data_IF_811241596345
#
_entry.id   IF_811241596345
#
_cell.length_a   1.000
_cell.length_b   1.000
_cell.length_c   1.000
_cell.angle_alpha   90.00
_cell.angle_beta   90.00
_cell.angle_gamma   90.00
#
_symmetry.space_group_name_H-M   'P 1'
#
loop_
_entity.id
_entity.type
_entity.pdbx_description
1 polymer ?
#
# COMPACT_ATOMS: atom_id res chain seq x y z
N UNK A 1 13.67 16.46 -0.97
CA UNK A 1 13.03 15.30 -1.59
C UNK A 1 11.70 15.35 -0.92
N UNK A 2 10.85 15.21 -1.74
CA UNK A 2 8.89 15.12 -1.48
C UNK A 2 9.30 14.22 -0.61
N UNK A 3 8.55 14.57 0.64
CA UNK A 3 8.32 13.99 2.28
C UNK A 3 7.48 12.40 1.64
N UNK A 4 6.49 12.34 0.99
CA UNK A 4 5.68 11.53 0.59
C UNK A 4 6.29 10.00 0.14
N UNK A 5 7.05 10.25 -0.47
CA UNK A 5 8.58 8.51 -0.54
C UNK A 5 8.71 8.24 1.10
N UNK A 6 9.02 8.72 1.79
CA UNK A 6 9.76 8.78 3.15
C UNK A 6 8.86 8.28 3.70
N UNK A 7 7.36 9.17 4.18
CA UNK A 7 6.21 8.60 4.70
C UNK A 7 5.53 7.43 4.41
N UNK A 8 5.36 7.79 3.03
CA UNK A 8 4.94 6.03 2.15
C UNK A 8 5.65 4.90 2.66
N UNK A 9 7.11 5.04 2.82
CA UNK A 9 7.74 3.63 3.44
C UNK A 9 7.72 3.50 4.81
N UNK A 10 7.97 4.49 5.80
CA UNK A 10 7.74 4.13 7.27
C UNK A 10 6.82 4.46 7.67
N UNK A 11 5.76 4.95 7.09
CA UNK A 11 4.05 4.70 7.90
C UNK A 11 3.42 3.11 8.08
N UNK A 12 3.60 2.20 6.94
CA UNK A 12 3.57 1.34 7.00
C UNK A 12 4.42 0.34 7.80
N UNK A 13 5.40 0.43 8.17
CA UNK A 13 6.06 0.13 8.92
C UNK A 13 5.27 0.11 10.41
N UNK A 14 5.76 1.58 10.53
CA UNK A 14 5.40 1.89 12.18
C UNK A 14 3.67 1.87 12.25
N UNK A 15 3.30 2.23 11.75
CA UNK A 15 2.04 2.59 12.09
C UNK A 15 1.24 0.82 12.79
N UNK A 16 0.98 -0.28 12.26
CA UNK A 16 0.51 -1.90 12.49
C UNK A 16 1.69 -2.47 13.44
N UNK A 17 2.94 -2.35 13.94
CA UNK A 17 3.53 -2.27 15.03
C UNK A 17 3.06 -1.39 16.41
N UNK A 18 2.94 -0.12 16.05
CA UNK A 18 1.88 0.43 17.20
C UNK A 18 0.83 0.05 17.66
N UNK A 19 0.00 0.07 16.69
CA UNK A 19 -1.28 -0.59 16.80
C UNK A 19 -1.58 -1.75 17.56
N UNK A 20 -0.09 -2.54 17.70
CA UNK A 20 -0.03 -4.24 17.98
C UNK A 20 0.39 -3.45 18.99
N UNK A 21 1.25 -2.83 19.41
CA UNK A 21 2.32 -2.88 20.70
C UNK A 21 1.01 -2.04 21.79
N UNK A 22 0.07 -1.02 21.65
CA UNK A 22 -0.86 -0.70 21.92
C UNK A 22 -1.62 -1.99 22.47
N UNK A 23 -2.23 -2.81 21.31
CA UNK A 23 -3.38 -3.58 21.59
C UNK A 23 -3.07 -4.93 22.50
N UNK A 24 -1.42 -5.19 22.50
CA UNK A 24 -1.17 -5.62 23.89
C UNK A 24 -0.92 -5.38 25.15
N UNK A 25 -0.58 -3.83 25.20
CA UNK A 25 -0.17 -3.23 26.59
C UNK A 25 -1.08 -3.34 27.30
N UNK A 26 -2.56 -2.68 26.37
CA UNK A 26 -3.74 -2.60 26.77
C UNK A 26 -4.88 -3.79 27.43
N UNK A 27 -3.96 -4.62 26.77
CA UNK A 27 -5.01 -6.10 26.53
C UNK A 27 -6.20 -5.96 25.61
N UNK A 28 -6.35 -4.92 24.73
CA UNK A 28 -7.54 -4.92 23.86
C UNK A 28 -7.22 -6.05 22.77
N UNK A 29 -7.76 -7.00 22.68
CA UNK A 29 -8.10 -7.94 21.37
C UNK A 29 -8.39 -6.95 19.58
N UNK A 30 -9.23 -6.44 19.87
CA UNK A 30 -9.54 -5.97 18.91
C UNK A 30 -8.88 -4.80 18.53
N UNK A 31 -7.84 -4.13 19.06
CA UNK A 31 -6.53 -3.17 18.43
C UNK A 31 -5.60 -4.12 18.28
N UNK A 32 -5.29 -5.21 18.94
CA UNK A 32 -4.72 -6.16 18.20
C UNK A 32 -4.83 -6.59 17.00
N UNK A 33 -5.94 -7.15 16.75
CA UNK A 33 -6.35 -7.65 15.29
C UNK A 33 -6.56 -6.63 14.36
N UNK A 34 -6.77 -5.63 14.28
CA UNK A 34 -6.74 -4.12 14.09
C UNK A 34 -4.96 -4.13 13.34
N UNK A 35 -4.20 -4.23 14.44
CA UNK A 35 -2.98 -4.20 13.73
C UNK A 35 -2.45 -5.41 13.17
N UNK A 36 -3.07 -6.43 13.29
CA UNK A 36 -2.43 -7.63 12.60
C UNK A 36 -2.92 -7.71 10.93
N UNK A 37 -4.62 -7.26 11.01
CA UNK A 37 -5.03 -7.00 9.78
C UNK A 37 -4.16 -5.66 8.54
N UNK A 38 -3.97 -4.80 8.95
CA UNK A 38 -3.50 -3.85 9.14
C UNK A 38 -1.91 -4.23 8.59
N UNK A 39 -1.19 -4.84 9.05
CA UNK A 39 0.04 -5.74 8.71
C UNK A 39 0.09 -6.83 7.49
N UNK A 40 -0.43 -7.18 7.35
CA UNK A 40 -1.29 -8.24 6.33
C UNK A 40 -1.44 -7.47 5.47
N UNK A 41 -1.99 -6.55 5.34
CA UNK A 41 -2.76 -5.62 4.11
C UNK A 41 -1.58 -5.30 3.61
N UNK A 42 -0.68 -4.82 4.36
CA UNK A 42 0.72 -4.55 3.48
C UNK A 42 1.28 -5.32 3.37
N UNK A 43 1.75 -6.08 3.81
CA UNK A 43 2.68 -7.50 3.54
C UNK A 43 2.25 -8.12 2.66
N UNK A 44 0.90 -8.16 2.19
CA UNK A 44 -0.13 -8.82 0.93
C UNK A 44 0.42 -7.47 -0.44
N UNK A 45 -0.14 -6.36 -0.19
CA UNK A 45 0.41 -5.61 -1.17
C UNK A 45 1.65 -5.40 -1.25
N UNK A 46 2.78 -5.28 -0.90
CA UNK A 46 4.25 -5.29 -1.05
C UNK A 46 4.22 -6.80 -1.90
N UNK A 47 3.91 -7.83 -1.86
CA UNK A 47 4.08 -8.73 -2.21
C UNK A 47 3.38 -8.67 -3.93
N UNK A 48 2.50 -8.44 -3.49
CA UNK A 48 1.67 -8.14 -5.34
C UNK A 48 2.40 -7.26 -6.02
N UNK A 49 2.86 -5.87 -5.51
CA UNK A 49 3.84 -5.09 -6.11
C UNK A 49 4.97 -5.75 -6.60
N UNK A 50 6.02 -6.49 -5.82
CA UNK A 50 6.95 -7.07 -6.37
C UNK A 50 6.70 -8.48 -7.23
N UNK A 51 5.83 -8.90 -7.27
CA UNK A 51 5.19 -9.78 -7.99
C UNK A 51 5.21 -9.26 -9.49
N UNK A 52 4.53 -8.25 -9.64
CA UNK A 52 4.52 -7.73 -11.14
C UNK A 52 5.77 -6.49 -11.30
N UNK A 53 6.55 -5.86 -10.62
CA UNK A 53 7.53 -5.75 -11.01
C UNK A 53 8.91 -6.69 -11.16
N UNK A 54 8.82 -7.70 -10.90
CA UNK A 54 9.73 -8.97 -11.48
C UNK A 54 9.26 -9.40 -12.26
N UNK A 55 7.98 -9.50 -13.16
CA UNK A 55 7.87 -9.57 -14.58
C UNK A 55 8.08 -7.91 -15.60
N UNK A 56 7.66 -7.09 -14.79
CA UNK A 56 7.37 -6.23 -15.98
C UNK A 56 8.41 -4.97 -16.21
N UNK A 57 9.24 -5.28 -14.93
CA UNK A 57 10.83 -4.14 -15.71
C UNK A 57 10.76 -2.96 -16.24
N UNK A 58 9.18 -1.80 -15.69
CA UNK A 58 8.96 -0.60 -15.84
C UNK A 58 10.20 0.07 -15.75
N UNK A 59 10.38 0.96 -16.58
CA UNK A 59 11.44 2.25 -16.01
C UNK A 59 11.23 3.30 -15.59
N UNK A 60 11.53 3.91 -14.69
CA UNK A 60 11.68 5.12 -14.12
C UNK A 60 11.59 6.26 -14.52
N UNK A 61 10.74 6.89 -14.39
CA UNK A 61 11.24 8.84 -14.91
C UNK A 61 12.80 8.78 -14.39
N UNK A 62 13.32 9.76 -15.44
CA UNK A 62 14.54 10.21 -15.21
C UNK A 62 14.39 12.06 -14.98
N UNK A 63 15.61 12.46 -14.37
CA UNK A 63 15.68 13.84 -14.01
C UNK A 63 15.12 14.81 -15.38
N UNK A 64 15.64 14.56 -16.55
CA UNK A 64 16.29 15.48 -17.83
C UNK A 64 15.25 14.82 -18.49
N UNK A 65 14.88 16.17 -19.26
CA UNK A 65 13.98 16.27 -20.34
C UNK A 65 14.12 15.45 -21.65
N UNK A 66 13.43 14.45 -21.78
CA UNK A 66 14.30 13.29 -22.64
C UNK A 66 13.02 12.97 -24.06
N UNK A 67 13.42 12.11 -24.80
CA UNK A 67 11.94 10.77 -25.39
C UNK A 67 10.95 10.79 -24.05
N UNK A 68 9.96 10.18 -24.09
CA UNK A 68 8.90 9.93 -23.32
C UNK A 68 9.14 8.39 -23.37
N UNK A 69 9.62 8.13 -22.22
CA UNK A 69 9.65 6.61 -21.83
C UNK A 69 8.71 5.69 -20.95
N UNK A 70 7.88 6.72 -20.39
CA UNK A 70 6.71 6.41 -19.76
C UNK A 70 6.08 5.01 -20.04
N UNK A 71 6.10 4.88 -21.57
CA UNK A 71 5.58 3.28 -22.11
C UNK A 71 6.36 2.13 -22.06
N UNK A 72 7.66 2.56 -21.58
CA UNK A 72 8.60 1.69 -22.05
C UNK A 72 8.84 0.30 -20.87
N UNK A 73 8.58 -0.89 -20.87
CA UNK A 73 8.61 -1.95 -20.57
C UNK A 73 9.51 -3.07 -20.65
N UNK A 74 9.95 -3.58 -19.58
CA UNK A 74 11.42 -4.92 -20.19
C UNK A 74 10.72 -5.86 -19.65
N UNK A 75 9.46 -6.40 -20.19
CA UNK A 75 8.91 -7.95 -20.14
C UNK A 75 10.38 -8.89 -19.68
N UNK A 76 10.41 -9.69 -18.82
CA UNK A 76 10.93 -10.75 -18.36
C UNK A 76 10.94 -10.74 -17.02
N UNK A 77 11.84 -12.00 -16.38
CA UNK A 77 11.66 -12.47 -14.91
C UNK A 77 12.79 -11.24 -14.91
N UNK A 78 12.39 -10.57 -13.55
CA UNK A 78 13.85 -9.86 -12.73
C UNK A 78 14.65 -9.07 -13.37
N UNK A 79 13.77 -8.28 -14.65
CA UNK A 79 15.06 -6.97 -15.57
C UNK A 79 14.90 -5.78 -15.51
N UNK A 80 14.04 -5.38 -14.45
CA UNK A 80 14.17 -4.81 -13.70
C UNK A 80 13.84 -4.79 -11.87
N UNK A 81 14.22 -5.70 -12.05
CA UNK A 81 14.18 -5.83 -10.35
C UNK A 81 12.83 -5.80 -9.72
N UNK A 82 12.71 -6.19 -8.48
CA UNK A 82 11.53 -5.89 -7.50
C UNK A 82 11.16 -4.83 -6.21
N UNK A 83 12.29 -4.37 -6.51
CA UNK A 83 11.84 -2.55 -6.30
C UNK A 83 11.39 -1.16 -6.79
N UNK A 84 11.71 -1.20 -8.20
CA UNK A 84 11.55 -0.31 -9.23
C UNK A 84 10.43 -0.67 -10.11
N UNK A 85 9.89 -0.10 -10.82
CA UNK A 85 8.91 -0.16 -11.85
C UNK A 85 7.36 -0.33 -11.58
N UNK A 86 6.40 -1.13 -12.06
CA UNK A 86 5.00 -0.96 -12.08
C UNK A 86 4.58 -2.37 -11.50
N UNK A 87 3.30 -1.94 -10.56
CA UNK A 87 2.99 -0.48 -10.03
C UNK A 87 3.43 -0.15 -8.95
N UNK A 88 3.46 0.66 -8.27
CA UNK A 88 4.33 1.98 -7.45
C UNK A 88 3.55 1.10 -6.08
N UNK A 89 5.01 0.32 -5.12
CA UNK A 89 4.96 0.00 -4.36
C UNK A 89 3.97 0.79 -2.91
N UNK A 90 4.64 1.97 -2.74
CA UNK A 90 4.25 2.91 -1.57
C UNK A 90 2.68 3.15 -2.14
N UNK A 91 2.08 3.17 -2.91
CA UNK A 91 0.48 3.87 -3.13
C UNK A 91 0.13 2.02 -3.06
N UNK A 92 0.72 1.01 -3.63
CA UNK A 92 -0.23 -0.53 -3.27
C UNK A 92 -0.43 -0.80 -2.10
N UNK A 93 0.63 -0.03 -0.57
CA UNK A 93 0.94 -0.82 0.58
C UNK A 93 -0.04 0.27 0.85
N UNK A 94 0.06 1.96 0.87
CA UNK A 94 -0.83 2.80 1.63
C UNK A 94 -2.42 2.72 1.12
N UNK A 95 -2.83 2.50 0.15
CA UNK A 95 -3.99 1.75 -0.16
C UNK A 95 -4.58 0.47 0.36
N UNK A 96 -3.78 -0.42 0.42
CA UNK A 96 -3.94 -1.48 0.80
C UNK A 96 -4.62 -1.35 2.32
N UNK A 97 -3.54 -0.50 3.24
CA UNK A 97 -3.76 -0.03 4.85
C UNK A 97 -5.34 0.52 4.57
N UNK A 98 -5.50 1.75 3.99
CA UNK A 98 -6.45 2.91 4.01
C UNK A 98 -7.91 1.72 3.39
N UNK A 99 -7.79 0.86 2.57
CA UNK A 99 -9.26 -0.56 2.19
C UNK A 99 -9.43 -0.87 3.23
N UNK A 100 -8.12 -1.36 4.29
CA UNK A 100 -8.61 -2.51 5.42
C UNK A 100 -8.94 -1.54 6.51
N UNK A 101 -8.52 -0.27 7.09
CA UNK A 101 -9.33 0.28 8.18
C UNK A 101 -10.48 0.50 7.70
N UNK A 102 -11.04 1.15 5.86
CA UNK A 102 -12.32 2.11 5.92
C UNK A 102 -13.10 -0.13 6.29
N UNK A 103 -12.37 -0.70 6.01
CA UNK A 103 -13.21 -1.94 5.70
C UNK A 103 -13.49 -2.38 7.09
N UNK A 104 -12.78 -1.76 8.24
CA UNK A 104 -12.84 -2.82 9.83
C UNK A 104 -13.59 -1.99 10.72
N UNK A 105 -13.29 -0.08 10.34
CA UNK A 105 -14.35 0.55 11.47
C UNK A 105 -15.21 0.96 10.74
N UNK A 106 -16.49 0.38 10.73
CA UNK A 106 -17.88 0.51 9.91
C UNK A 106 -18.34 1.86 10.31
N UNK A 107 -18.21 1.71 11.79
CA UNK A 107 -18.74 3.39 12.39
C UNK A 107 -18.04 3.83 12.22
N UNK A 108 -16.59 4.35 11.86
CA UNK A 108 -15.50 5.50 11.91
C UNK A 108 -15.18 6.16 10.59
N UNK A 109 -15.81 5.48 9.87
CA UNK A 109 -15.23 5.90 8.17
C UNK A 109 -14.71 7.13 7.99
N UNK A 110 -14.74 8.07 9.17
CA UNK A 110 -14.12 9.03 8.63
C UNK A 110 -12.11 8.94 8.70
N UNK A 111 -12.05 7.77 9.64
CA UNK A 111 -10.50 7.06 10.19
C UNK A 111 -10.36 6.30 8.00
N UNK A 112 -11.14 5.94 7.82
CA UNK A 112 -11.12 5.39 6.50
C UNK A 112 -10.69 6.42 5.42
N UNK A 113 -11.38 7.64 5.51
CA UNK A 113 -11.47 8.44 4.34
C UNK A 113 -9.85 9.05 5.01
N UNK A 114 -9.22 9.35 5.81
CA UNK A 114 -8.35 10.35 6.14
C UNK A 114 -7.27 9.04 5.61
N UNK A 115 -7.07 7.91 5.85
CA UNK A 115 -6.50 6.98 5.63
C UNK A 115 -5.93 7.11 3.89
N UNK A 116 -7.14 7.34 3.24
CA UNK A 116 -7.28 7.35 1.36
C UNK A 116 -6.63 8.82 1.76
N UNK A 117 -6.99 9.81 2.33
CA UNK A 117 -6.34 11.08 1.81
C UNK A 117 -4.61 11.07 2.30
N UNK A 118 -3.90 10.48 2.83
CA UNK A 118 -2.62 9.95 3.46
C UNK A 118 -2.62 9.04 2.59
N UNK A 119 -3.21 8.23 1.63
CA UNK A 119 -2.29 7.49 0.67
C UNK A 119 -2.86 8.70 -0.87
N UNK A 120 -3.57 9.21 -1.31
CA UNK A 120 -3.82 10.07 -2.45
C UNK A 120 -2.32 10.88 -2.29
N UNK A 121 -2.25 11.53 -1.27
CA UNK A 121 -0.82 12.14 -0.48
C UNK A 121 0.36 11.59 -1.12
N UNK A 122 0.46 10.26 -0.27
CA UNK A 122 1.89 9.55 -1.17
C UNK A 122 1.54 9.06 -2.31
N UNK A 123 0.42 8.76 -2.98
CA UNK A 123 0.41 8.45 -4.09
C UNK A 123 1.04 9.65 -5.43
N UNK A 124 0.23 11.09 -4.73
CA UNK A 124 0.52 11.79 -5.88
C UNK A 124 1.50 12.17 -5.71
N UNK A 125 2.52 12.59 -4.48
CA UNK A 125 3.94 12.66 -4.27
C UNK A 125 5.30 11.73 -4.84
N UNK A 126 4.67 10.19 -4.48
CA UNK A 126 5.69 9.81 -6.13
C UNK A 126 5.62 9.98 -7.35
N UNK A 127 3.81 10.52 -7.84
CA UNK A 127 4.35 10.16 -9.10
C UNK A 127 4.83 11.69 -9.62
N UNK A 128 4.85 12.88 -8.52
CA UNK A 128 5.90 13.77 -8.78
C UNK A 128 7.37 13.84 -9.12
N UNK A 129 7.78 12.33 -8.44
CA UNK A 129 9.01 12.13 -8.38
C UNK A 129 10.12 10.91 -8.68
N UNK A 130 9.42 10.17 -8.59
CA UNK A 130 9.84 8.61 -8.47
C UNK A 130 8.91 7.62 -9.37
N UNK A 131 7.70 7.54 -9.46
CA UNK A 131 6.80 6.79 -10.65
C UNK A 131 6.10 7.63 -11.61
N UNK A 132 5.74 7.11 -12.41
CA UNK A 132 4.82 7.46 -13.68
C UNK A 132 3.47 7.50 -13.05
N UNK A 133 2.41 8.76 -13.03
CA UNK A 133 0.77 8.97 -12.57
C UNK A 133 0.36 6.98 -13.01
N UNK A 134 0.49 6.58 -13.85
CA UNK A 134 0.04 5.28 -14.06
C UNK A 134 0.55 4.06 -13.14
N UNK A 135 1.66 4.17 -12.59
CA UNK A 135 2.19 3.26 -11.28
C UNK A 135 1.64 3.60 -10.36
N UNK A 136 1.16 4.76 -10.07
CA UNK A 136 0.41 5.36 -8.93
C UNK A 136 -1.24 4.82 -8.86
N UNK A 137 -1.42 5.02 -10.37
CA UNK A 137 -3.08 4.63 -10.33
C UNK A 137 -3.05 3.06 -10.45
N UNK A 138 -2.33 1.82 -11.09
CA UNK A 138 -2.18 0.97 -10.87
C UNK A 138 -2.28 0.23 -9.74
N UNK A 139 -1.34 0.86 -8.65
CA UNK A 139 -1.03 0.89 -7.54
C UNK A 139 -2.38 0.88 -6.38
N UNK A 140 -3.06 2.07 -6.98
CA UNK A 140 -4.37 2.56 -5.34
C UNK A 140 -5.31 1.06 -6.58
N UNK A 141 -5.63 0.79 -7.43
CA UNK A 141 -6.28 -0.05 -7.72
C UNK A 141 -5.79 -1.64 -6.77
N UNK A 142 -4.77 -2.01 -7.14
CA UNK A 142 -4.21 -3.08 -6.53
C UNK A 142 -3.89 -3.16 -4.90
N UNK A 143 -4.11 -2.36 -4.12
CA UNK A 143 -3.63 -2.09 -2.72
C UNK A 143 -5.51 -1.58 -2.09
N UNK A 144 -6.15 -1.40 -3.29
CA UNK A 144 -7.59 -1.29 -2.59
C UNK A 144 -8.56 -2.70 -2.82
N UNK A 145 -7.94 -3.65 -3.86
CA UNK A 145 -8.34 -4.93 -4.04
C UNK A 145 -7.75 -5.92 -2.55
N UNK A 146 -6.48 -5.44 -2.67
CA UNK A 146 -6.27 -6.40 -1.52
C UNK A 146 -6.90 -5.64 -0.15
N UNK A 147 -6.78 -4.52 -0.14
CA UNK A 147 -6.65 -4.40 1.37
C UNK A 147 -8.23 -4.38 1.84
N UNK A 148 -9.62 -4.38 0.82
CA UNK A 148 -10.83 -4.71 0.70
C UNK A 148 -10.55 -6.18 1.13
N UNK A 149 -10.04 -7.34 -0.11
CA UNK A 149 -10.10 -8.52 0.55
C UNK A 149 -9.64 -9.06 2.11
N UNK A 150 -8.18 -8.35 2.42
CA UNK A 150 -7.79 -8.59 4.07
C UNK A 150 -8.74 -7.95 5.09
N UNK A 151 -9.39 -7.32 4.71
CA UNK A 151 -9.95 -6.44 6.05
C UNK A 151 -11.42 -7.39 6.32
N UNK A 152 -12.29 -8.33 4.82
CA UNK A 152 -13.25 -8.39 4.85
C UNK A 152 -13.48 -9.88 5.41
N UNK A 153 -11.46 -10.35 5.07
CA UNK A 153 -11.20 -11.86 5.94
C UNK A 153 -11.52 -11.77 7.48
N UNK A 154 -10.86 -10.57 7.96
CA UNK A 154 -10.97 -10.64 9.60
C UNK A 154 -12.03 -10.17 10.08
N UNK A 155 -12.95 -9.43 9.06
CA UNK A 155 -14.33 -8.76 9.74
C UNK A 155 -14.72 -10.55 9.56
N UNK A 156 -14.82 -11.17 8.96
CA UNK A 156 -15.40 -12.52 9.03
C UNK A 156 -14.86 -13.33 10.20
N UNK A 157 -14.07 -13.74 10.29
CA UNK A 157 -13.19 -14.43 11.27
C UNK A 157 -13.42 -13.63 13.30
N UNK A 158 -14.15 -12.34 12.84
CA UNK A 158 -14.51 -11.83 14.04
C UNK A 158 -15.89 -12.01 14.54
N UNK A 159 -16.45 -12.37 13.21
CA UNK A 159 -18.05 -12.18 13.43
C UNK A 159 -18.71 -14.01 13.48
N UNK A 160 -17.53 -15.13 13.85
CA UNK A 160 -17.87 -16.54 13.21
C UNK A 160 -17.08 -17.07 14.53
N UNK A 161 -17.41 -17.13 16.15
CA UNK A 161 -16.58 -17.70 17.10
C UNK A 161 -16.62 -18.84 16.66
N UNK A 162 -15.59 -19.62 17.16
CA UNK A 162 -14.87 -21.17 16.68
C UNK A 162 -15.38 -22.04 17.79
#
# INVERSE_FOLDING_TARGET
>A
MFPAVGIGALLPIVLPLSILAVGALEKKASLSLMGWAIGQAEAVGAFVAASYKSLTGRVHPLRDVGADISHTFRFGFLRGGVFWGWPSSHTTIAFAMAATVFTLLPKQKWLGYLAFTYALYVGIGVSMTIHWFSDFAAGAIFGTLVGRAVGKSFLKAIAEPA
#
